data_IF_334266328465
#
_entry.id   IF_334266328465
#
_cell.length_a   1.000
_cell.length_b   1.000
_cell.length_c   1.000
_cell.angle_alpha   90.00
_cell.angle_beta   90.00
_cell.angle_gamma   90.00
#
_symmetry.space_group_name_H-M   'P 1'
#
loop_
_entity.id
_entity.type
_entity.pdbx_description
1 polymer ?
#
# COMPACT_ATOMS: atom_id res chain seq x y z
N UNK A 1 -13.86 -61.67 15.60
CA UNK A 1 -13.99 -60.80 14.82
C UNK A 1 -15.08 -59.85 15.49
N UNK A 2 -15.17 -59.23 16.70
CA UNK A 2 -15.83 -57.67 17.38
C UNK A 2 -15.77 -56.38 16.71
N UNK A 3 -17.01 -56.25 16.59
CA UNK A 3 -17.05 -54.51 16.33
C UNK A 3 -16.96 -53.52 17.14
N UNK A 4 -16.29 -52.92 17.05
CA UNK A 4 -15.83 -51.85 17.93
C UNK A 4 -16.74 -50.64 18.09
N UNK A 5 -17.65 -50.34 18.84
CA UNK A 5 -18.39 -49.05 18.80
C UNK A 5 -17.81 -47.85 18.75
N UNK A 6 -18.27 -46.75 17.63
CA UNK A 6 -17.44 -45.37 17.65
C UNK A 6 -17.75 -44.55 18.90
N UNK A 7 -17.07 -43.31 19.60
CA UNK A 7 -16.86 -43.12 20.49
C UNK A 7 -18.13 -41.87 20.44
N UNK A 8 -18.24 -41.42 21.12
CA UNK A 8 -19.59 -40.59 21.60
C UNK A 8 -19.04 -39.18 21.16
N UNK A 9 -19.77 -38.53 20.31
CA UNK A 9 -19.70 -36.91 19.95
C UNK A 9 -19.78 -36.51 21.01
N UNK A 10 -18.36 -35.39 21.84
CA UNK A 10 -17.98 -34.53 22.35
C UNK A 10 -19.11 -33.22 22.27
N UNK A 11 -19.83 -32.85 23.26
CA UNK A 11 -20.79 -31.39 23.38
C UNK A 11 -20.06 -30.58 22.47
N UNK A 12 -20.79 -29.75 21.45
CA UNK A 12 -20.18 -28.42 20.88
C UNK A 12 -19.62 -26.70 22.08
N UNK A 13 -18.29 -26.87 21.80
CA UNK A 13 -17.92 -26.09 22.67
C UNK A 13 -18.29 -24.40 21.78
N UNK A 14 -19.30 -23.83 22.73
CA UNK A 14 -19.36 -22.83 22.39
C UNK A 14 -18.38 -21.41 22.22
N UNK A 15 -17.61 -20.70 21.42
CA UNK A 15 -16.42 -19.85 22.21
C UNK A 15 -17.66 -19.09 22.32
N UNK A 16 -16.97 -18.98 24.11
CA UNK A 16 -17.79 -16.96 25.40
C UNK A 16 -16.82 -16.20 24.55
N UNK A 17 -17.99 -15.37 23.76
CA UNK A 17 -17.64 -14.05 23.67
C UNK A 17 -17.30 -13.28 25.26
N UNK A 18 -15.30 -12.63 25.00
CA UNK A 18 -15.51 -11.38 25.57
C UNK A 18 -13.83 -10.95 25.69
N UNK A 19 -13.07 -10.75 24.41
CA UNK A 19 -12.07 -9.77 25.21
C UNK A 19 -12.74 -8.34 25.27
N UNK A 20 -12.18 -7.91 26.27
CA UNK A 20 -12.30 -6.31 26.37
C UNK A 20 -12.38 -5.40 25.12
N UNK A 21 -12.95 -4.45 24.80
CA UNK A 21 -12.40 -2.91 23.58
C UNK A 21 -11.60 -2.51 24.73
N UNK A 22 -10.40 -2.75 24.87
CA UNK A 22 -9.35 -1.39 25.21
C UNK A 22 -10.13 -0.20 24.51
N UNK A 23 -10.42 0.64 25.45
CA UNK A 23 -10.60 1.97 25.04
C UNK A 23 -9.30 2.50 24.16
N UNK A 24 -8.75 2.62 23.05
CA UNK A 24 -7.42 3.28 22.93
C UNK A 24 -8.32 3.67 21.92
N UNK A 25 -8.14 5.44 22.48
CA UNK A 25 -8.24 6.36 21.45
C UNK A 25 -7.57 6.43 20.21
N UNK A 26 -7.76 6.59 19.10
CA UNK A 26 -6.83 6.63 17.80
C UNK A 26 -6.25 7.61 17.76
N UNK A 27 -4.67 6.59 17.55
CA UNK A 27 -3.48 7.41 17.41
C UNK A 27 -3.94 8.42 16.73
N UNK A 28 -3.24 9.95 17.23
CA UNK A 28 -3.55 11.20 16.05
C UNK A 28 -2.82 10.77 14.50
N UNK A 29 -3.51 11.23 13.62
CA UNK A 29 -3.82 10.58 12.20
C UNK A 29 -2.13 11.39 12.23
N UNK A 30 -1.64 10.87 11.11
CA UNK A 30 -0.29 11.17 10.57
C UNK A 30 -0.16 12.30 10.02
N UNK A 31 0.82 12.63 10.38
CA UNK A 31 1.03 14.49 9.62
C UNK A 31 1.73 13.98 8.45
N UNK A 32 1.17 15.06 7.23
CA UNK A 32 1.25 14.87 6.12
C UNK A 32 2.66 16.13 6.02
N UNK A 33 3.64 15.67 5.35
CA UNK A 33 5.04 16.33 4.92
C UNK A 33 4.13 16.99 3.30
N UNK A 34 3.93 18.67 3.22
CA UNK A 34 4.19 18.93 1.78
C UNK A 34 5.49 19.08 0.98
N UNK A 35 4.94 18.58 -0.17
CA UNK A 35 6.25 18.93 -1.35
C UNK A 35 5.47 19.69 -2.67
N UNK A 36 6.99 20.35 -3.54
CA UNK A 36 5.79 20.98 -4.50
C UNK A 36 5.67 19.64 -5.52
N UNK A 37 5.04 18.73 -5.12
CA UNK A 37 4.88 17.39 -6.45
C UNK A 37 3.80 16.74 -5.57
N UNK A 38 2.87 17.38 -4.52
CA UNK A 38 1.93 16.38 -4.22
C UNK A 38 2.41 16.48 -2.11
N UNK A 39 2.40 15.01 -1.32
CA UNK A 39 2.81 15.20 -0.57
C UNK A 39 2.92 13.92 -0.02
N UNK A 40 3.61 13.74 1.12
CA UNK A 40 3.63 12.11 2.05
C UNK A 40 3.11 12.15 3.40
N UNK A 41 2.65 10.30 4.06
CA UNK A 41 3.02 10.58 5.52
C UNK A 41 3.57 9.57 5.58
N UNK A 42 4.54 9.37 6.52
CA UNK A 42 4.46 8.27 7.34
C UNK A 42 3.83 7.24 8.26
N UNK A 43 3.10 6.12 7.66
CA UNK A 43 2.23 5.67 8.51
C UNK A 43 2.87 4.59 9.39
N UNK A 44 4.19 3.85 9.06
CA UNK A 44 4.96 3.20 10.09
C UNK A 44 6.49 3.39 10.13
N UNK A 45 7.57 3.04 11.01
CA UNK A 45 8.80 3.59 10.99
C UNK A 45 9.15 2.58 12.09
N UNK A 46 9.90 1.48 11.44
CA UNK A 46 10.68 0.59 12.71
C UNK A 46 12.34 0.15 12.43
N UNK A 47 13.49 -0.15 12.89
CA UNK A 47 14.70 -0.67 12.42
C UNK A 47 14.17 -1.51 11.58
N UNK A 48 14.62 -1.46 9.78
CA UNK A 48 14.79 -2.04 8.67
C UNK A 48 13.71 -1.82 7.82
N UNK A 49 12.58 -1.18 8.20
CA UNK A 49 11.65 -0.31 7.00
C UNK A 49 10.81 1.07 7.47
N UNK A 50 10.25 1.78 6.46
CA UNK A 50 9.23 2.60 6.34
C UNK A 50 8.37 2.29 5.18
N UNK A 51 6.97 2.90 6.38
CA UNK A 51 5.93 2.59 5.50
C UNK A 51 5.41 3.96 4.82
N UNK A 52 5.56 4.39 3.94
CA UNK A 52 4.90 5.89 3.38
C UNK A 52 3.42 5.60 2.77
N UNK A 53 2.88 6.47 2.99
CA UNK A 53 1.29 7.08 1.61
C UNK A 53 1.79 8.40 0.99
N UNK A 54 2.12 8.09 -0.06
CA UNK A 54 2.53 9.27 -1.11
C UNK A 54 1.16 9.59 -1.70
N UNK A 55 0.87 11.63 -2.11
CA UNK A 55 0.11 11.81 -2.87
C UNK A 55 1.01 12.47 -3.90
N UNK A 56 0.51 12.15 -5.03
CA UNK A 56 1.07 13.00 -6.41
C UNK A 56 0.41 13.67 -6.89
N UNK A 57 0.18 15.03 -6.89
CA UNK A 57 -0.70 15.88 -7.58
C UNK A 57 -0.54 15.81 -9.12
N UNK A 58 -1.92 15.87 -9.69
CA UNK A 58 -2.20 15.52 -11.50
C UNK A 58 -1.07 16.56 -11.90
N UNK A 59 0.02 15.91 -13.04
CA UNK A 59 0.66 16.81 -14.22
C UNK A 59 2.28 16.70 -12.79
N UNK A 60 2.39 16.42 -11.85
CA UNK A 60 3.38 16.01 -11.09
C UNK A 60 4.29 14.89 -11.26
N UNK A 61 5.70 14.77 -10.68
CA UNK A 61 6.45 13.56 -10.50
C UNK A 61 7.16 14.09 -9.19
N UNK A 62 8.02 12.78 -8.71
CA UNK A 62 8.91 12.16 -7.75
C UNK A 62 10.37 12.53 -8.93
N UNK A 63 11.22 12.98 -7.71
CA UNK A 63 12.52 12.76 -8.52
C UNK A 63 13.04 11.31 -8.94
N UNK A 64 13.77 11.57 -10.02
CA UNK A 64 14.32 9.93 -10.19
C UNK A 64 15.00 9.21 -9.03
N UNK A 65 15.09 8.37 -8.51
CA UNK A 65 15.74 7.57 -7.27
C UNK A 65 16.10 6.50 -7.84
N UNK A 66 17.41 6.17 -6.99
CA UNK A 66 17.57 4.75 -7.00
C UNK A 66 18.36 4.77 -5.38
N UNK A 67 18.19 3.78 -4.43
CA UNK A 67 18.69 3.60 -3.92
C UNK A 67 19.10 1.80 -3.52
N UNK A 68 20.87 2.20 -3.37
CA UNK A 68 21.39 0.68 -2.99
C UNK A 68 21.44 -0.05 -1.67
N UNK A 69 20.49 -0.03 -0.84
CA UNK A 69 20.17 -0.49 0.40
C UNK A 69 18.70 -0.54 0.81
N UNK A 70 17.83 -0.31 -0.19
CA UNK A 70 16.38 -0.27 0.00
C UNK A 70 15.97 -0.68 -1.02
N UNK A 71 15.10 -2.15 -1.02
CA UNK A 71 14.34 -2.53 -2.16
C UNK A 71 13.16 -1.48 -1.76
N UNK A 72 12.12 -1.18 -2.72
CA UNK A 72 10.98 -0.65 -1.93
C UNK A 72 9.13 -1.66 -2.80
N UNK A 73 8.61 -1.64 -2.52
CA UNK A 73 7.38 -2.58 -2.44
C UNK A 73 6.43 -1.48 -2.76
N UNK A 74 5.39 -0.98 -4.05
CA UNK A 74 4.45 0.01 -4.24
C UNK A 74 3.12 -0.52 -4.50
N UNK A 75 2.29 0.26 -3.75
CA UNK A 75 0.99 -0.55 -4.19
C UNK A 75 -0.18 0.86 -4.44
N UNK A 76 -0.74 0.59 -5.84
CA UNK A 76 -2.02 1.68 -6.18
C UNK A 76 -3.12 1.79 -5.14
N UNK A 77 -3.02 2.73 -4.37
CA UNK A 77 -4.37 2.74 -3.87
C UNK A 77 -5.63 3.63 -4.86
N UNK A 78 -5.24 4.87 -4.83
CA UNK A 78 -6.47 5.47 -5.64
C UNK A 78 -6.06 5.44 -6.98
N UNK A 79 -6.51 6.41 -8.15
CA UNK A 79 -6.21 7.02 -9.29
C UNK A 79 -4.82 6.11 -10.67
N UNK A 80 -4.31 7.10 -11.02
CA UNK A 80 -3.10 5.81 -12.43
C UNK A 80 -1.92 6.63 -11.96
N UNK A 81 -1.07 6.15 -11.57
CA UNK A 81 0.41 6.47 -11.86
C UNK A 81 0.77 5.60 -12.66
N UNK A 82 1.95 6.57 -13.10
CA UNK A 82 3.23 5.99 -13.97
C UNK A 82 4.17 6.14 -13.26
N UNK A 83 4.88 4.66 -13.20
CA UNK A 83 5.63 3.95 -12.95
C UNK A 83 6.92 3.44 -13.96
N UNK A 84 8.36 4.08 -13.40
CA UNK A 84 9.08 3.90 -14.43
C UNK A 84 9.99 3.35 -13.63
N UNK A 85 10.48 1.76 -13.74
CA UNK A 85 11.59 0.95 -13.39
C UNK A 85 12.92 0.12 -14.05
N UNK A 86 14.01 0.96 -14.11
CA UNK A 86 14.71 1.09 -15.16
C UNK A 86 14.36 1.39 -16.55
N UNK A 87 14.39 1.08 -17.48
CA UNK A 87 13.48 1.52 -18.99
C UNK A 87 12.33 1.24 -19.42
N UNK A 88 11.86 0.73 -18.16
CA UNK A 88 10.00 -0.13 -18.01
C UNK A 88 9.14 1.20 -17.54
N UNK A 89 8.37 1.73 -18.40
CA UNK A 89 7.33 2.13 -17.78
C UNK A 89 6.02 1.99 -17.72
N UNK A 90 5.04 2.17 -16.86
CA UNK A 90 3.89 1.29 -17.04
C UNK A 90 3.23 2.12 -15.43
N UNK A 91 1.72 1.78 -16.11
CA UNK A 91 0.45 2.37 -15.31
C UNK A 91 -0.06 1.45 -14.17
N UNK A 92 0.15 1.75 -13.14
CA UNK A 92 -0.29 1.25 -11.59
C UNK A 92 -1.78 1.82 -11.65
N UNK A 93 -2.34 0.81 -11.42
CA UNK A 93 -3.92 1.56 -11.02
C UNK A 93 -4.24 0.96 -9.69
N UNK A 94 -5.31 1.04 -8.69
CA UNK A 94 -5.86 0.57 -7.47
C UNK A 94 -5.59 -0.88 -7.42
N UNK A 95 -5.25 -1.66 -6.19
CA UNK A 95 -5.09 -2.93 -6.11
C UNK A 95 -3.78 -3.13 -7.15
N UNK A 96 -3.27 -2.99 -7.49
CA UNK A 96 -2.10 -3.30 -8.29
C UNK A 96 -0.67 -3.05 -7.38
N UNK A 97 0.52 -3.86 -7.60
CA UNK A 97 1.46 -3.29 -6.96
C UNK A 97 2.50 -3.36 -7.83
N UNK A 98 3.62 -3.05 -7.35
CA UNK A 98 5.32 -3.33 -8.01
C UNK A 98 6.18 -3.43 -7.16
N UNK A 99 6.99 -4.12 -7.32
CA UNK A 99 8.20 -4.18 -6.67
C UNK A 99 9.41 -3.64 -7.41
N UNK A 100 10.80 -2.76 -6.76
CA UNK A 100 11.50 -2.29 -7.12
C UNK A 100 12.87 -2.75 -6.08
N UNK A 101 14.22 -3.15 -6.98
CA UNK A 101 14.58 -4.09 -6.85
C UNK A 101 15.94 -3.48 -5.83
N UNK A 102 16.84 -3.75 -5.20
CA UNK A 102 18.12 -2.78 -4.89
C UNK A 102 18.78 -2.51 -6.35
N UNK A 103 19.50 -1.48 -6.06
CA UNK A 103 20.10 -0.11 -7.12
C UNK A 103 19.54 0.13 -8.21
N UNK A 104 17.71 -0.52 -8.41
CA UNK A 104 16.84 -0.09 -9.29
C UNK A 104 16.75 1.45 -9.44
N UNK A 105 17.18 1.79 -10.24
CA UNK A 105 16.69 3.41 -10.93
C UNK A 105 15.06 3.08 -11.12
N UNK A 106 14.59 4.25 -10.38
CA UNK A 106 12.52 4.38 -10.49
C UNK A 106 11.93 6.01 -10.52
N UNK A 107 10.91 6.15 -10.58
CA UNK A 107 10.29 6.89 -10.76
C UNK A 107 8.83 6.86 -10.42
N UNK A 108 8.03 7.68 -9.68
CA UNK A 108 6.09 7.62 -9.89
C UNK A 108 5.86 9.09 -10.19
N UNK A 109 4.59 9.51 -10.81
CA UNK A 109 4.69 10.22 -11.93
C UNK A 109 3.08 10.26 -11.93
N UNK A 110 2.37 10.88 -11.90
CA UNK A 110 0.87 11.06 -11.62
C UNK A 110 0.42 11.71 -13.46
N UNK A 111 0.19 11.03 -14.33
CA UNK A 111 0.14 11.94 -15.69
C UNK A 111 -1.20 12.53 -15.49
N UNK A 112 -2.41 12.64 -14.92
CA UNK A 112 -3.51 13.27 -15.03
C UNK A 112 -3.60 14.83 -14.90
N UNK A 113 -4.26 15.82 -15.49
CA UNK A 113 -4.22 17.11 -16.01
C UNK A 113 -4.66 17.72 -14.76
N UNK A 114 -3.96 18.50 -14.23
CA UNK A 114 -4.65 19.36 -13.78
C UNK A 114 -6.31 20.32 -14.58
N UNK A 115 -6.94 19.20 -13.86
CA UNK A 115 -8.18 19.77 -14.89
C UNK A 115 -10.02 18.76 -14.45
N UNK A 116 -8.91 18.02 -14.44
CA UNK A 116 -10.49 16.69 -14.66
C UNK A 116 -10.68 15.64 -13.58
N UNK A 117 -11.25 15.57 -12.11
CA UNK A 117 -11.15 14.39 -11.40
C UNK A 117 -11.66 13.26 -11.96
N UNK A 118 -12.61 13.33 -12.58
CA UNK A 118 -13.55 12.62 -13.40
C UNK A 118 -13.20 11.76 -14.43
N UNK A 119 -12.51 11.50 -15.20
CA UNK A 119 -11.93 10.48 -16.68
C UNK A 119 -10.85 9.86 -15.92
N UNK A 120 -11.45 8.78 -15.36
CA UNK A 120 -10.81 7.40 -15.37
C UNK A 120 -11.39 6.67 -16.31
N UNK A 121 -11.32 6.90 -17.84
CA UNK A 121 -11.25 6.08 -18.89
C UNK A 121 -10.69 6.56 -20.01
N UNK A 122 -9.63 6.28 -20.52
CA UNK A 122 -9.09 5.47 -21.60
C UNK A 122 -7.73 5.54 -20.89
N UNK A 123 -7.41 4.18 -20.51
CA UNK A 123 -6.04 3.85 -20.24
C UNK A 123 -4.99 4.62 -19.70
N UNK A 124 -5.16 5.89 -18.97
CA UNK A 124 -4.13 6.38 -18.86
C UNK A 124 -3.55 7.27 -20.39
#
# INVERSE_FOLDING_TARGET
MTPSAPPALAPSVTPQQAAAAHGSSPAPAPVRSLRPWGWYEVLAEAPGYKVKRIGVAPGQRLSLQKHLHRAEHWMGLLGCARVTVGERSLDLLPGQHIDIALGEVHRLANPGSAGRPDQASSKC
#
